data_IF_229243211099
#
_entry.id   IF_229243211099
#
_cell.length_a   1.000
_cell.length_b   1.000
_cell.length_c   1.000
_cell.angle_alpha   90.00
_cell.angle_beta   90.00
_cell.angle_gamma   90.00
#
_symmetry.space_group_name_H-M   'P 1'
#
loop_
_entity.id
_entity.type
_entity.pdbx_description
1 polymer ?
#
# COMPACT_ATOMS: atom_id res chain seq x y z
N UNK A 1 -5.79 -18.59 -64.29
CA UNK A 1 -6.48 -17.49 -63.17
C UNK A 1 -6.51 -18.52 -61.59
N UNK A 2 -5.48 -19.40 -61.16
CA UNK A 2 -5.28 -19.97 -59.98
C UNK A 2 -4.34 -19.85 -59.10
N UNK A 3 -3.25 -18.67 -59.68
CA UNK A 3 -2.18 -18.40 -58.71
C UNK A 3 -1.79 -16.96 -58.28
N UNK A 4 -2.82 -16.27 -57.92
CA UNK A 4 -3.22 -15.18 -57.24
C UNK A 4 -4.03 -15.26 -56.26
N UNK A 5 -4.80 -16.45 -55.87
CA UNK A 5 -5.41 -16.94 -54.79
C UNK A 5 -4.68 -17.46 -53.87
N UNK A 6 -3.35 -17.71 -54.11
CA UNK A 6 -2.26 -18.94 -53.10
C UNK A 6 -1.64 -17.43 -52.01
N UNK A 7 -1.41 -16.36 -52.64
CA UNK A 7 -0.64 -14.98 -52.34
C UNK A 7 -1.63 -14.49 -50.72
N UNK A 8 -2.73 -14.77 -51.19
CA UNK A 8 -3.71 -14.25 -50.48
C UNK A 8 -3.91 -14.78 -48.81
N UNK A 9 -3.74 -16.44 -48.80
CA UNK A 9 -3.68 -17.27 -48.18
C UNK A 9 -2.62 -17.05 -46.93
N UNK A 10 -1.13 -16.55 -47.58
CA UNK A 10 0.02 -16.37 -46.70
C UNK A 10 0.15 -14.93 -45.90
N UNK A 11 -0.82 -14.18 -46.25
CA UNK A 11 -1.00 -12.90 -45.39
C UNK A 11 -2.00 -12.67 -44.39
N UNK A 12 -2.43 -13.70 -43.84
CA UNK A 12 -3.38 -14.11 -42.84
C UNK A 12 -2.75 -14.77 -41.76
N UNK A 13 -1.65 -15.74 -42.08
CA UNK A 13 -1.39 -16.56 -41.34
C UNK A 13 -0.22 -15.42 -40.29
N UNK A 14 0.72 -14.54 -40.61
CA UNK A 14 1.18 -13.59 -39.42
C UNK A 14 0.18 -12.60 -38.30
N UNK A 15 -0.78 -12.97 -38.54
CA UNK A 15 -1.88 -12.07 -37.35
C UNK A 15 -1.29 -12.96 -36.46
N UNK A 16 0.04 -13.02 -35.67
CA UNK A 16 0.10 -13.75 -34.54
C UNK A 16 -0.42 -12.48 -33.72
N UNK A 17 -1.97 -13.05 -33.08
CA UNK A 17 -2.40 -12.48 -31.79
C UNK A 17 -1.40 -13.01 -30.97
N UNK A 18 -0.56 -12.20 -30.03
CA UNK A 18 -0.56 -11.78 -28.87
C UNK A 18 -1.89 -12.39 -27.96
N UNK A 19 -2.47 -13.59 -27.78
CA UNK A 19 -3.06 -14.05 -26.93
C UNK A 19 -2.65 -13.52 -25.80
N UNK A 20 -2.97 -12.25 -25.32
CA UNK A 20 -2.64 -12.11 -23.93
C UNK A 20 -3.77 -13.41 -22.92
N UNK A 21 -3.02 -14.42 -22.52
CA UNK A 21 -3.54 -15.49 -22.20
C UNK A 21 -4.37 -15.28 -20.59
N UNK A 22 -5.26 -14.65 -20.97
CA UNK A 22 -6.42 -14.78 -19.71
C UNK A 22 -6.56 -15.86 -19.09
N UNK A 23 -5.30 -16.32 -18.10
CA UNK A 23 -5.49 -17.03 -17.05
C UNK A 23 -6.50 -16.64 -16.43
N UNK A 24 -8.04 -17.32 -15.82
CA UNK A 24 -8.99 -16.84 -14.93
C UNK A 24 -8.90 -14.74 -14.21
N UNK A 25 -9.00 -14.36 -15.59
CA UNK A 25 -9.07 -12.96 -15.32
C UNK A 25 -8.19 -11.72 -14.64
N UNK A 26 -6.77 -12.59 -15.07
CA UNK A 26 -5.46 -12.39 -14.14
C UNK A 26 -4.68 -11.64 -15.40
N UNK A 27 -4.32 -11.02 -15.62
CA UNK A 27 -3.22 -9.84 -16.51
C UNK A 27 -1.98 -10.10 -16.56
N UNK A 28 -1.11 -10.86 -16.65
CA UNK A 28 0.46 -10.97 -16.45
C UNK A 28 1.39 -9.74 -17.13
N UNK A 29 2.26 -9.32 -16.39
CA UNK A 29 3.49 -8.23 -16.85
C UNK A 29 4.43 -9.16 -17.41
N UNK A 30 5.17 -10.07 -16.35
CA UNK A 30 5.93 -11.22 -16.34
C UNK A 30 5.90 -12.46 -15.44
N UNK A 31 6.10 -13.24 -16.28
CA UNK A 31 6.41 -15.17 -15.88
C UNK A 31 7.47 -15.35 -16.32
N UNK A 32 8.57 -15.28 -15.29
CA UNK A 32 9.84 -15.77 -15.20
C UNK A 32 9.44 -17.21 -14.34
N UNK A 33 10.53 -18.32 -14.99
CA UNK A 33 10.42 -19.60 -14.10
C UNK A 33 12.05 -20.28 -14.65
N UNK A 34 12.89 -20.25 -13.99
CA UNK A 34 14.15 -21.20 -14.06
C UNK A 34 13.87 -22.05 -13.04
N UNK A 35 15.41 -23.28 -13.08
CA UNK A 35 15.26 -24.50 -12.01
C UNK A 35 14.79 -24.02 -10.66
N UNK A 36 15.45 -23.23 -9.92
CA UNK A 36 15.17 -22.71 -8.80
C UNK A 36 14.16 -22.02 -7.95
N UNK A 37 13.16 -20.95 -8.78
CA UNK A 37 12.32 -20.27 -8.42
C UNK A 37 11.14 -19.83 -9.72
N UNK A 38 10.24 -19.24 -9.36
CA UNK A 38 9.06 -19.01 -10.38
C UNK A 38 8.71 -17.52 -9.94
N UNK A 39 8.69 -16.70 -10.59
CA UNK A 39 8.38 -14.87 -10.27
C UNK A 39 7.72 -14.58 -11.45
N UNK A 40 6.69 -13.73 -10.71
CA UNK A 40 5.45 -13.53 -11.67
C UNK A 40 4.75 -12.43 -11.02
N UNK A 41 4.67 -11.15 -11.86
CA UNK A 41 3.84 -10.10 -11.60
C UNK A 41 2.75 -9.94 -12.40
N UNK A 42 1.74 -9.47 -11.70
CA UNK A 42 0.20 -9.63 -12.19
C UNK A 42 -0.81 -8.79 -11.97
N UNK A 43 -2.10 -7.97 -12.65
CA UNK A 43 -3.02 -7.48 -12.16
C UNK A 43 -3.90 -8.88 -11.86
N UNK A 44 -4.31 -8.95 -10.16
CA UNK A 44 -5.04 -10.18 -9.60
C UNK A 44 -6.62 -8.80 -9.80
N UNK A 45 -7.91 -9.81 -10.79
CA UNK A 45 -8.70 -8.84 -10.83
C UNK A 45 -10.02 -9.47 -10.03
N UNK A 46 -9.45 -10.74 -9.00
CA UNK A 46 -9.98 -11.25 -8.02
C UNK A 46 -10.26 -11.20 -6.44
N UNK A 47 -11.24 -10.26 -5.91
CA UNK A 47 -11.67 -9.43 -5.10
C UNK A 47 -11.61 -10.53 -3.90
N UNK A 48 -11.65 -12.18 -3.85
CA UNK A 48 -11.54 -13.28 -2.60
C UNK A 48 -9.89 -13.72 -3.09
N UNK A 49 -9.49 -13.69 -3.88
CA UNK A 49 -7.83 -14.19 -3.93
C UNK A 49 -7.18 -14.08 -2.45
N UNK A 50 -6.22 -14.82 -2.18
CA UNK A 50 -5.57 -14.70 -0.98
C UNK A 50 -4.76 -13.05 -0.83
N UNK A 51 -4.19 -13.29 -2.24
CA UNK A 51 -3.06 -11.91 -2.35
C UNK A 51 -4.16 -10.93 -1.78
N UNK A 52 -5.53 -10.65 -2.32
CA UNK A 52 -6.26 -9.72 -1.85
C UNK A 52 -6.86 -9.44 -0.33
N UNK A 53 -6.82 -10.43 0.51
CA UNK A 53 -7.51 -10.89 1.59
C UNK A 53 -6.11 -10.71 2.41
N UNK A 54 -4.52 -10.71 1.89
CA UNK A 54 -3.12 -10.46 2.92
C UNK A 54 -3.43 -8.86 2.60
N UNK A 55 -3.46 -8.20 1.55
CA UNK A 55 -2.91 -7.01 1.46
C UNK A 55 -4.03 -6.60 2.63
N UNK A 56 -5.95 -6.69 2.54
CA UNK A 56 -6.70 -5.68 3.57
C UNK A 56 -6.58 -6.73 4.71
N UNK A 57 -6.18 -7.78 5.07
CA UNK A 57 -6.37 -8.15 6.47
C UNK A 57 -5.56 -6.89 7.34
N UNK A 58 -6.19 -6.53 8.78
CA UNK A 58 -5.62 -5.84 9.61
C UNK A 58 -5.86 -6.92 11.07
N UNK A 59 -5.83 -8.23 11.11
CA UNK A 59 -5.74 -8.93 12.02
C UNK A 59 -4.39 -8.77 12.43
N UNK A 60 -3.98 -8.47 13.80
CA UNK A 60 -2.43 -8.94 14.14
C UNK A 60 -2.35 -10.66 14.97
N UNK A 61 -1.79 -10.98 14.03
CA UNK A 61 -1.15 -12.26 13.71
C UNK A 61 -0.03 -12.94 14.51
N UNK A 62 -0.33 -14.36 15.05
CA UNK A 62 -0.10 -14.77 16.08
C UNK A 62 1.37 -14.41 16.03
N UNK A 63 2.50 -14.46 14.99
CA UNK A 63 4.03 -13.97 15.30
C UNK A 63 3.94 -12.40 15.61
N UNK A 64 3.22 -11.40 15.30
CA UNK A 64 3.35 -10.52 15.26
C UNK A 64 2.83 -9.70 16.54
N UNK A 65 2.23 -10.88 17.57
CA UNK A 65 1.37 -10.06 18.67
C UNK A 65 2.42 -9.65 19.82
N UNK A 66 3.86 -10.42 19.63
CA UNK A 66 4.77 -9.77 20.73
C UNK A 66 4.97 -8.64 20.53
N UNK A 67 5.56 -8.31 19.44
CA UNK A 67 5.87 -6.81 18.63
C UNK A 67 4.59 -5.69 19.26
N UNK A 68 3.27 -6.22 18.94
CA UNK A 68 1.94 -5.03 19.52
C UNK A 68 2.28 -5.05 20.76
N UNK A 69 2.05 -6.33 21.16
CA UNK A 69 2.46 -6.13 22.99
C UNK A 69 4.10 -5.11 23.52
N UNK A 70 5.00 -5.63 23.17
CA UNK A 70 6.11 -4.48 23.24
C UNK A 70 5.86 -2.87 23.67
N UNK A 71 5.14 -2.92 22.21
CA UNK A 71 4.62 -1.25 21.89
C UNK A 71 3.79 -0.97 23.18
N UNK A 72 2.64 -1.28 23.22
CA UNK A 72 1.96 -1.28 24.08
C UNK A 72 2.29 -1.02 25.72
N UNK A 73 3.38 -2.25 25.89
CA UNK A 73 4.05 -1.64 27.10
C UNK A 73 4.91 -0.79 27.52
N UNK A 74 5.48 0.06 25.91
CA UNK A 74 6.51 1.05 26.02
C UNK A 74 5.33 2.07 26.50
N UNK A 75 4.27 2.43 25.26
CA UNK A 75 3.20 3.57 26.13
C UNK A 75 2.76 3.85 27.53
N UNK A 76 2.93 2.28 28.01
CA UNK A 76 2.25 2.25 29.15
C UNK A 76 3.61 2.92 30.10
N UNK A 77 4.64 2.44 29.43
CA UNK A 77 5.81 3.08 30.07
C UNK A 77 6.19 4.29 30.62
N UNK A 78 5.66 5.14 29.49
CA UNK A 78 5.79 6.43 29.25
C UNK A 78 4.32 6.92 29.51
N UNK A 79 3.55 6.47 30.63
CA UNK A 79 2.31 6.99 30.83
C UNK A 79 1.74 7.44 30.03
N UNK A 80 1.66 7.13 28.37
CA UNK A 80 0.52 7.92 27.43
C UNK A 80 -0.86 6.70 27.36
N UNK A 81 -1.44 6.84 28.67
CA UNK A 81 -2.88 6.31 28.00
C UNK A 81 -3.62 6.70 27.30
N UNK A 82 -3.88 5.80 26.25
CA UNK A 82 -5.20 6.45 24.69
C UNK A 82 -6.21 6.16 25.41
N UNK A 83 -6.50 7.30 24.92
CA UNK A 83 -8.09 7.55 25.16
C UNK A 83 -9.07 7.73 24.34
N UNK A 84 -10.35 7.70 24.36
CA UNK A 84 -11.21 7.69 23.19
C UNK A 84 -11.75 8.58 22.66
N UNK A 85 -11.85 8.98 20.94
CA UNK A 85 -11.64 9.86 20.20
C UNK A 85 -12.70 9.28 19.09
N UNK A 86 -13.68 10.74 18.76
CA UNK A 86 -14.09 10.04 17.42
C UNK A 86 -13.30 10.95 16.03
N UNK A 87 -13.28 9.87 14.71
CA UNK A 87 -12.50 10.59 14.40
C UNK A 87 -13.85 10.71 13.41
N UNK A 88 -14.96 11.06 12.98
CA UNK A 88 -15.85 11.35 12.16
C UNK A 88 -15.03 11.64 9.87
N UNK A 89 -15.91 10.79 9.56
CA UNK A 89 -15.38 11.33 8.08
C UNK A 89 -13.64 10.57 7.82
N UNK A 90 -13.38 10.39 8.71
CA UNK A 90 -12.15 9.75 8.45
C UNK A 90 -11.90 7.90 8.24
N UNK A 91 -11.53 7.64 7.25
CA UNK A 91 -10.99 6.15 7.20
C UNK A 91 -10.18 5.28 8.19
N UNK A 92 -10.83 4.39 8.87
CA UNK A 92 -10.00 3.67 9.67
C UNK A 92 -8.67 2.53 9.30
N UNK A 93 -8.95 2.19 7.98
CA UNK A 93 -7.79 1.14 7.66
C UNK A 93 -7.28 1.79 6.40
N UNK A 94 -6.37 2.24 6.11
CA UNK A 94 -5.72 2.34 4.96
C UNK A 94 -4.46 1.16 4.58
N UNK A 95 -4.13 1.38 3.08
CA UNK A 95 -3.25 0.61 2.80
C UNK A 95 -2.08 1.52 1.57
N UNK A 96 -1.08 1.05 1.64
CA UNK A 96 -0.39 1.97 0.28
C UNK A 96 -0.23 1.53 -1.02
N UNK A 97 -0.49 2.59 -1.50
CA UNK A 97 -0.89 2.68 -3.28
C UNK A 97 0.74 3.01 -3.69
N UNK A 98 0.79 1.98 -4.67
CA UNK A 98 2.19 2.76 -6.01
C UNK A 98 1.75 3.20 -7.49
N UNK A 99 2.46 3.88 -7.75
CA UNK A 99 1.94 4.26 -9.33
C UNK A 99 2.87 3.62 -9.95
N UNK A 100 2.40 3.12 -10.98
CA UNK A 100 2.90 2.01 -12.18
C UNK A 100 2.77 2.40 -13.78
N UNK A 101 3.78 2.63 -14.49
CA UNK A 101 3.24 3.60 -15.76
C UNK A 101 2.20 4.28 -15.96
N UNK A 102 1.75 5.31 -14.90
CA UNK A 102 0.96 6.37 -14.85
C UNK A 102 -0.60 5.96 -14.12
N UNK A 103 -0.35 4.61 -14.04
CA UNK A 103 -1.78 3.91 -12.96
C UNK A 103 -1.80 3.88 -11.54
N UNK A 104 -2.95 4.05 -10.83
CA UNK A 104 -3.05 3.35 -9.03
C UNK A 104 -3.13 2.33 -8.98
N UNK A 105 -2.29 1.44 -8.67
CA UNK A 105 -2.72 -0.10 -7.95
C UNK A 105 -2.42 0.34 -6.00
N UNK A 106 -3.72 -0.84 -5.77
CA UNK A 106 -2.77 -1.44 -4.84
C UNK A 106 -1.91 -2.33 -4.83
N UNK A 107 -0.80 -2.57 -3.55
CA UNK A 107 0.70 -3.12 -4.29
C UNK A 107 0.58 -4.17 -3.59
N UNK A 108 0.80 -5.57 -3.71
CA UNK A 108 1.35 -7.03 -2.67
C UNK A 108 2.60 -7.35 -3.22
N UNK A 109 3.39 -6.86 -2.31
CA UNK A 109 4.83 -7.04 -2.29
C UNK A 109 5.48 -8.36 -2.35
N UNK A 110 6.69 -8.77 -3.15
CA UNK A 110 7.05 -9.63 -2.87
C UNK A 110 7.62 -10.22 -1.74
N UNK A 111 8.34 -8.81 -0.98
CA UNK A 111 8.85 -9.06 0.77
C UNK A 111 8.06 -8.21 1.10
N UNK A 112 7.89 -9.06 2.38
CA UNK A 112 6.94 -8.36 3.27
C UNK A 112 7.26 -7.06 4.12
N UNK A 113 8.81 -6.60 4.19
CA UNK A 113 9.28 -5.17 4.24
C UNK A 113 8.67 -3.88 4.03
N UNK A 114 8.51 -4.58 2.21
CA UNK A 114 7.34 -3.22 1.67
C UNK A 114 5.86 -3.24 1.53
N UNK A 115 5.36 -3.80 2.80
CA UNK A 115 4.24 -3.92 3.00
C UNK A 115 3.54 -2.73 3.97
N UNK A 116 3.29 -1.67 3.60
CA UNK A 116 2.71 -0.87 4.74
C UNK A 116 1.17 -0.33 4.23
N UNK A 117 0.69 -0.86 5.72
CA UNK A 117 -0.48 -0.25 6.33
C UNK A 117 -1.17 0.53 7.38
N UNK A 118 -2.55 0.73 7.61
CA UNK A 118 -2.06 1.88 8.77
C UNK A 118 -3.84 0.93 9.36
N UNK A 119 -4.21 0.98 10.50
CA UNK A 119 -5.27 0.64 11.52
C UNK A 119 -5.18 2.28 12.22
N UNK A 120 -6.34 2.79 12.27
CA UNK A 120 -7.05 3.81 12.92
C UNK A 120 -8.10 3.28 13.85
N UNK A 121 -7.67 3.16 15.23
CA UNK A 121 -9.29 2.57 16.40
C UNK A 121 -9.37 3.94 17.32
N UNK A 122 -10.16 3.46 17.75
CA UNK A 122 -10.91 4.92 19.00
C UNK A 122 -9.85 5.35 19.63
N UNK A 123 -8.85 5.08 19.71
CA UNK A 123 -7.57 5.53 20.38
C UNK A 123 -6.18 5.38 20.42
N UNK A 124 -5.97 4.34 19.43
CA UNK A 124 -4.48 4.14 18.95
C UNK A 124 -4.48 4.59 17.53
N UNK A 125 -3.50 4.67 17.01
CA UNK A 125 -2.83 4.21 15.28
C UNK A 125 -1.99 3.24 15.58
N UNK A 126 -2.45 2.11 14.41
CA UNK A 126 -1.20 1.19 14.35
C UNK A 126 -0.97 1.02 13.17
N UNK A 127 0.28 1.34 13.49
CA UNK A 127 1.45 1.05 12.04
C UNK A 127 1.94 -0.23 11.61
N UNK A 128 1.54 -0.78 10.69
CA UNK A 128 2.29 -1.92 10.21
C UNK A 128 3.56 -1.98 9.31
N UNK A 129 4.54 -2.27 9.57
CA UNK A 129 5.46 -1.99 9.19
C UNK A 129 6.67 -3.22 9.25
N UNK A 130 7.85 -3.36 8.31
CA UNK A 130 8.35 -4.64 8.38
C UNK A 130 8.69 -5.56 9.78
N UNK A 131 8.85 -4.50 10.55
CA UNK A 131 9.13 -5.27 11.89
C UNK A 131 7.48 -5.60 12.84
N UNK A 132 6.91 -5.86 11.86
CA UNK A 132 4.95 -5.71 12.72
C UNK A 132 4.39 -4.65 12.95
N UNK A 133 3.30 -4.86 13.98
CA UNK A 133 2.51 -3.98 13.78
C UNK A 133 2.74 -3.02 15.43
N UNK A 134 2.94 -1.72 15.19
CA UNK A 134 3.40 -1.31 16.37
C UNK A 134 1.95 0.11 16.55
N UNK A 135 1.70 -0.02 18.01
CA UNK A 135 0.51 1.03 18.73
C UNK A 135 1.27 2.03 18.86
N UNK A 136 0.73 2.87 18.39
CA UNK A 136 0.91 4.71 18.61
C UNK A 136 -0.01 5.49 18.99
N UNK A 137 0.54 5.95 19.87
CA UNK A 137 -0.33 7.13 20.80
C UNK A 137 -0.65 8.27 20.08
N UNK A 138 -2.04 8.28 20.56
CA UNK A 138 -2.79 9.87 19.63
C UNK A 138 -2.65 10.53 20.70
N UNK A 139 -1.53 11.78 21.09
CA UNK A 139 -1.87 12.66 21.78
C UNK A 139 -2.72 13.71 21.66
N UNK A 140 -3.19 14.10 20.11
CA UNK A 140 -3.57 14.99 19.55
C UNK A 140 -4.01 14.84 18.57
N UNK A 141 -5.50 14.77 18.12
CA UNK A 141 -6.24 15.24 16.61
C UNK A 141 -6.74 16.22 16.64
N UNK A 142 -6.72 16.70 14.78
CA UNK A 142 -7.30 18.12 14.54
C UNK A 142 -8.12 17.70 12.94
N UNK A 143 -9.32 17.88 13.34
CA UNK A 143 -9.78 17.67 11.22
C UNK A 143 -9.76 19.46 11.36
N UNK A 144 -8.50 19.77 9.90
CA UNK A 144 -8.79 20.95 9.34
C UNK A 144 -9.69 21.47 8.53
N UNK A 145 -9.92 20.43 7.75
CA UNK A 145 -11.18 20.95 7.18
C UNK A 145 -11.69 19.65 6.80
N UNK A 146 -12.76 19.33 5.87
CA UNK A 146 -13.70 17.64 5.43
C UNK A 146 -12.93 17.11 4.74
N UNK A 147 -11.63 17.34 4.14
CA UNK A 147 -10.44 16.62 3.44
C UNK A 147 -9.52 16.16 3.98
N UNK A 148 -8.61 16.89 5.23
CA UNK A 148 -7.42 17.45 5.53
C UNK A 148 -7.68 17.04 7.69
N UNK A 149 -6.69 15.85 8.21
CA UNK A 149 -6.87 15.37 9.21
C UNK A 149 -5.06 15.88 9.57
N UNK A 150 -5.14 16.02 11.02
CA UNK A 150 -3.80 16.12 11.70
C UNK A 150 -3.73 15.81 12.68
N UNK A 151 -2.59 14.71 13.10
CA UNK A 151 -2.07 14.39 14.48
C UNK A 151 -1.04 14.64 14.71
N UNK A 152 -1.06 14.59 15.94
CA UNK A 152 0.37 14.33 16.58
C UNK A 152 0.25 13.05 17.75
N UNK A 153 1.56 12.25 17.07
CA UNK A 153 1.80 10.61 17.53
C UNK A 153 3.13 10.38 18.19
N UNK A 154 2.76 9.48 19.17
CA UNK A 154 4.00 9.05 20.24
C UNK A 154 4.39 7.43 20.00
N UNK A 155 5.17 6.92 19.77
CA UNK A 155 5.56 5.47 19.46
C UNK A 155 7.09 5.32 19.96
N UNK A 156 7.48 4.11 20.14
CA UNK A 156 8.90 3.57 20.42
C UNK A 156 9.37 4.11 18.85
N UNK A 157 9.48 3.99 17.90
CA UNK A 157 10.07 4.36 16.69
C UNK A 157 9.65 5.69 16.50
N UNK A 158 8.79 6.28 16.64
CA UNK A 158 8.51 7.96 16.19
C UNK A 158 8.00 8.33 17.29
N UNK A 159 9.27 9.18 18.43
CA UNK A 159 8.64 9.83 19.79
C UNK A 159 8.27 10.85 19.73
N UNK A 160 8.21 11.23 18.50
CA UNK A 160 7.40 12.76 18.11
C UNK A 160 7.03 12.66 16.80
N UNK A 161 6.03 12.42 15.96
CA UNK A 161 5.49 12.17 14.59
C UNK A 161 4.18 13.31 14.60
N UNK A 162 4.72 13.89 13.35
CA UNK A 162 3.03 14.45 12.46
C UNK A 162 2.33 14.33 12.03
N UNK A 163 1.77 13.70 11.63
CA UNK A 163 0.63 13.06 10.60
C UNK A 163 -0.12 13.67 10.17
N UNK A 164 -0.01 14.12 9.09
CA UNK A 164 -0.97 14.88 7.81
C UNK A 164 -1.64 14.50 7.04
N UNK A 165 -2.81 13.65 7.22
CA UNK A 165 -3.98 12.79 6.08
C UNK A 165 -4.18 13.98 5.27
N UNK A 166 -4.16 14.16 3.97
CA UNK A 166 -5.33 14.75 2.79
C UNK A 166 -5.45 13.92 1.70
N UNK A 167 -6.96 13.96 1.91
CA UNK A 167 -7.66 13.12 1.06
C UNK A 167 -7.34 13.86 -0.62
N UNK A 168 -6.98 13.56 -1.95
CA UNK A 168 -6.85 13.68 -3.00
C UNK A 168 -7.87 13.28 -3.59
N UNK A 169 -8.47 12.51 -3.84
CA UNK A 169 -9.32 11.73 -4.02
C UNK A 169 -10.63 11.07 -3.14
N UNK A 170 -11.49 11.80 -2.90
CA UNK A 170 -12.30 11.70 -0.74
C UNK A 170 -13.17 10.00 -2.17
N UNK A 171 -13.58 10.12 -2.98
CA UNK A 171 -14.93 9.34 -3.63
C UNK A 171 -13.82 8.04 -3.86
N UNK A 172 -12.97 8.07 -4.00
CA UNK A 172 -12.02 6.54 -4.73
C UNK A 172 -11.23 6.55 -3.08
N UNK A 173 -11.50 7.37 -2.25
CA UNK A 173 -10.58 6.98 -1.14
C UNK A 173 -9.21 7.04 -0.95
N UNK A 174 -8.75 8.31 -1.67
CA UNK A 174 -7.35 8.37 -1.82
C UNK A 174 -6.63 9.16 -1.31
N UNK A 175 -5.63 9.12 -0.35
CA UNK A 175 -5.35 10.46 0.40
C UNK A 175 -3.52 10.31 0.18
N UNK A 176 -3.03 11.66 0.40
CA UNK A 176 -1.69 11.50 0.91
C UNK A 176 -1.21 11.47 2.44
N UNK A 177 -0.51 10.84 2.75
CA UNK A 177 -0.30 10.88 4.25
C UNK A 177 1.49 11.57 4.16
N UNK A 178 1.23 12.84 4.73
CA UNK A 178 2.84 13.74 5.36
C UNK A 178 2.82 13.09 6.49
N UNK A 179 4.22 12.34 6.79
CA UNK A 179 4.70 12.39 8.14
C UNK A 179 5.94 13.07 8.23
N UNK A 180 5.67 14.14 9.34
CA UNK A 180 7.34 14.40 10.07
C UNK A 180 7.73 14.29 11.30
N UNK A 181 8.83 13.90 11.23
CA UNK A 181 9.44 13.26 12.47
C UNK A 181 10.88 13.55 12.67
N UNK A 182 11.44 13.21 13.74
CA UNK A 182 12.97 13.46 14.36
C UNK A 182 13.73 11.94 14.13
N UNK A 183 14.52 11.71 13.22
CA UNK A 183 15.48 10.04 12.71
C UNK A 183 16.56 10.67 14.07
N UNK A 184 16.89 9.73 14.79
CA UNK A 184 18.01 9.54 16.05
C UNK A 184 19.05 9.47 15.08
N UNK A 185 18.85 8.46 14.76
CA UNK A 185 20.30 7.68 13.65
C UNK A 185 21.04 8.98 12.21
N UNK A 186 19.74 9.32 12.04
CA UNK A 186 20.23 10.98 10.83
C UNK A 186 20.62 11.67 11.70
N UNK A 187 20.07 12.18 12.39
CA UNK A 187 20.07 13.35 13.61
C UNK A 187 19.46 14.10 12.56
N UNK A 188 18.82 14.24 12.10
CA UNK A 188 17.91 15.40 10.97
C UNK A 188 15.94 14.86 11.41
N UNK A 189 15.42 15.81 11.07
CA UNK A 189 13.95 15.96 10.44
C UNK A 189 13.51 15.29 9.31
N UNK A 190 12.84 14.35 9.25
CA UNK A 190 12.46 13.33 8.09
C UNK A 190 11.00 13.81 7.80
N UNK A 191 10.70 14.50 6.70
CA UNK A 191 9.42 14.37 5.77
C UNK A 191 9.21 13.50 5.28
N UNK A 192 8.39 13.03 4.80
CA UNK A 192 7.75 11.75 4.13
C UNK A 192 6.80 11.85 3.54
N UNK A 193 6.35 11.60 2.50
CA UNK A 193 5.32 11.49 1.75
C UNK A 193 4.29 10.25 1.08
N UNK A 194 3.50 9.66 0.99
CA UNK A 194 2.96 8.30 1.06
C UNK A 194 1.60 8.65 0.61
N UNK A 195 1.14 7.59 -0.19
CA UNK A 195 -0.15 7.49 -1.45
C UNK A 195 -0.61 6.40 -0.44
N UNK A 196 -1.99 6.89 -0.35
CA UNK A 196 -2.46 5.46 0.70
C UNK A 196 -3.68 5.64 0.39
N UNK A 197 -4.70 3.98 -0.04
CA UNK A 197 -5.68 4.02 0.10
C UNK A 197 -6.88 3.46 1.03
N UNK A 198 -7.83 3.91 1.04
CA UNK A 198 -8.98 3.84 1.95
C UNK A 198 -9.55 2.18 1.63
N UNK A 199 -9.13 1.47 2.71
CA UNK A 199 -9.42 -0.18 2.56
C UNK A 199 -11.16 -0.68 2.13
N UNK A 200 -11.81 0.02 2.62
CA UNK A 200 -13.64 -0.01 2.04
C UNK A 200 -13.77 0.46 0.95
N UNK A 201 -12.62 1.07 0.13
CA UNK A 201 -13.26 1.85 -1.39
C UNK A 201 -11.87 1.25 -1.79
N UNK A 202 -11.04 0.76 -1.64
CA UNK A 202 -9.89 0.07 -2.70
C UNK A 202 -10.38 -0.98 -3.58
N UNK A 203 -11.54 -1.43 -3.36
CA UNK A 203 -11.73 -2.77 -4.85
C UNK A 203 -11.93 -1.79 -5.80
N UNK A 204 -12.30 -0.22 -6.16
CA UNK A 204 -11.89 0.16 -7.70
C UNK A 204 -11.02 -0.04 -8.03
N UNK A 205 -9.23 -0.25 -7.14
CA UNK A 205 -8.57 0.38 -7.12
C UNK A 205 -7.62 -1.44 -7.89
N UNK A 206 -7.19 -1.75 -9.03
CA UNK A 206 -6.29 -3.41 -9.29
C UNK A 206 -5.59 -3.59 -8.22
N UNK A 207 -5.27 -4.48 -7.96
CA UNK A 207 -4.68 -5.08 -7.41
C UNK A 207 -3.23 -5.75 -8.11
N UNK A 208 -2.25 -5.23 -8.08
CA UNK A 208 -1.05 -5.57 -8.28
C UNK A 208 0.17 -6.17 -7.37
N UNK A 209 0.21 -7.67 -7.88
CA UNK A 209 0.86 -8.95 -7.31
C UNK A 209 2.39 -9.21 -7.87
N UNK A 210 3.14 -8.87 -7.08
CA UNK A 210 4.75 -9.41 -7.33
C UNK A 210 4.52 -10.24 -6.19
N UNK A 211 5.20 -11.79 -6.75
CA UNK A 211 5.04 -12.78 -6.35
C UNK A 211 6.52 -13.53 -6.46
N UNK A 212 7.35 -14.13 -5.59
CA UNK A 212 8.52 -15.38 -6.39
C UNK A 212 8.56 -16.42 -5.40
N UNK A 213 8.23 -17.73 -6.02
CA UNK A 213 8.26 -18.70 -4.43
C UNK A 213 10.10 -18.93 -4.49
N UNK A 214 10.22 -19.10 -2.97
CA UNK A 214 11.67 -19.65 -2.46
C UNK A 214 12.59 -18.42 -2.84
N UNK A 215 12.58 -17.03 -3.47
CA UNK A 215 13.54 -16.63 -3.39
C UNK A 215 13.14 -14.72 -3.36
N UNK A 216 13.30 -14.28 -2.41
CA UNK A 216 13.69 -12.63 -2.28
C UNK A 216 13.96 -12.22 -3.93
N UNK A 217 12.50 -11.57 -4.74
CA UNK A 217 13.17 -10.74 -5.61
C UNK A 217 12.79 -9.52 -5.32
N UNK A 218 13.50 -8.61 -6.44
CA UNK A 218 13.43 -6.76 -6.45
C UNK A 218 12.40 -6.37 -6.23
N UNK A 219 11.81 -5.29 -6.01
CA UNK A 219 10.72 -4.40 -6.21
C UNK A 219 10.62 -4.18 -7.37
N UNK A 220 9.28 -3.92 -7.50
CA UNK A 220 8.82 -2.84 -9.43
C UNK A 220 9.77 -1.70 -8.98
N UNK A 221 10.03 -1.10 -10.01
CA UNK A 221 10.53 0.59 -10.14
C UNK A 221 9.51 1.01 -10.60
N UNK A 222 8.95 1.81 -9.46
CA UNK A 222 7.67 2.86 -9.79
C UNK A 222 7.35 4.11 -9.84
N UNK A 223 6.90 4.24 -10.41
CA UNK A 223 6.98 5.72 -10.97
C UNK A 223 6.81 7.14 -9.89
N UNK A 224 7.88 7.51 -10.26
CA UNK A 224 8.72 9.02 -9.39
C UNK A 224 7.59 9.75 -9.34
N UNK A 225 6.48 9.71 -8.68
CA UNK A 225 5.74 11.09 -8.18
C UNK A 225 6.47 11.73 -6.85
N UNK A 226 6.10 12.92 -7.30
CA UNK A 226 6.23 14.15 -6.29
C UNK A 226 4.59 14.38 -5.31
N UNK A 227 4.70 13.80 -4.68
CA UNK A 227 3.74 13.89 -3.81
C UNK A 227 3.77 14.80 -2.82
N UNK A 228 4.92 15.57 -2.58
CA UNK A 228 5.03 16.85 -2.10
C UNK A 228 4.35 18.02 -2.73
N UNK A 229 4.41 17.95 -4.37
CA UNK A 229 4.24 18.77 -5.01
C UNK A 229 2.33 19.06 -4.88
N UNK A 230 2.06 17.47 -4.97
CA UNK A 230 0.26 17.32 -4.80
C UNK A 230 0.08 17.85 -3.75
N UNK A 231 0.75 17.25 -2.50
CA UNK A 231 -0.15 17.20 -1.22
C UNK A 231 -0.24 19.25 -1.09
N UNK A 232 1.03 19.83 -1.75
CA UNK A 232 0.67 21.58 -1.20
C UNK A 232 -0.18 21.95 -2.52
N UNK A 233 -0.43 21.60 -3.64
CA UNK A 233 -1.52 22.36 -4.64
C UNK A 233 -2.52 20.88 -4.94
N UNK A 234 -3.38 20.88 -4.29
CA UNK A 234 -4.64 19.81 -4.66
C UNK A 234 -4.77 20.33 -6.11
N UNK A 235 -5.27 18.85 -7.27
CA UNK A 235 -5.64 19.43 -8.08
C UNK A 235 -7.43 19.22 -7.97
#
# INVERSE_FOLDING_TARGET
>A
MIRIAFLFLLFFAYGISFAQFKQNDTLFFLRDKNDSFYHRIFIDTNKKSEYYSYVSDFTIAKFDIDTYKRSLKYLHSKRFFPKKQSFESLSREWIMLETYKGKIYVYSPADFYFHYKVKLTDSLFIDWTGEGPEATYIQKFTKINSSTFKFTLRSQLYPNRELTIKYIDKEKGIAIFQSKYYNPYLKKMIEQYQLMGDVKKMRNIPLLVNTCDNLKQDELDFDKIDYAKIFMNPI
#
